data_IF_975756607868
#
_entry.id   IF_975756607868
#
_cell.length_a   1.000
_cell.length_b   1.000
_cell.length_c   1.000
_cell.angle_alpha   90.00
_cell.angle_beta   90.00
_cell.angle_gamma   90.00
#
_symmetry.space_group_name_H-M   'P 1'
#
loop_
_entity.id
_entity.type
_entity.pdbx_description
1 polymer ?
#
# COMPACT_ATOMS: atom_id res chain seq x y z
N UNK A 1 22.14 10.68 -3.05
CA UNK A 1 20.82 9.46 -3.51
C UNK A 1 21.06 7.83 -3.34
N UNK A 2 20.53 7.67 -2.65
CA UNK A 2 20.48 6.04 -2.66
C UNK A 2 19.96 5.75 -4.08
N UNK A 3 20.85 4.40 -4.26
CA UNK A 3 20.54 3.51 -5.75
C UNK A 3 21.34 2.15 -5.20
N UNK A 4 20.44 1.39 -6.03
CA UNK A 4 20.89 -0.31 -6.65
C UNK A 4 20.81 -0.60 -4.95
N UNK A 5 19.37 -0.53 -4.45
CA UNK A 5 18.94 -1.16 -3.07
C UNK A 5 17.26 -1.72 -3.49
N UNK A 6 17.30 -3.30 -2.56
CA UNK A 6 15.87 -3.01 -2.32
C UNK A 6 15.47 -2.09 -0.94
N UNK A 7 14.65 -1.50 -1.25
CA UNK A 7 14.01 -0.64 0.22
C UNK A 7 12.22 -1.02 0.74
N UNK A 8 12.19 -1.76 1.53
CA UNK A 8 10.81 -1.83 2.22
C UNK A 8 10.83 -0.09 2.78
N UNK A 9 9.35 -0.06 2.14
CA UNK A 9 8.93 1.28 2.99
C UNK A 9 7.33 1.34 3.76
N UNK A 10 7.41 1.70 4.67
CA UNK A 10 6.14 1.30 5.83
C UNK A 10 5.86 2.79 6.78
N UNK A 11 4.18 2.88 6.61
CA UNK A 11 3.98 4.12 7.32
C UNK A 11 2.88 4.41 7.46
N UNK A 12 2.56 5.13 8.19
CA UNK A 12 0.58 5.71 7.95
C UNK A 12 -0.25 6.03 7.07
N UNK A 13 0.54 6.46 6.28
CA UNK A 13 -0.74 6.48 4.70
C UNK A 13 -0.65 5.12 3.97
N UNK A 14 -1.16 4.77 3.34
CA UNK A 14 -1.49 3.39 2.10
C UNK A 14 -1.19 4.01 1.14
N UNK A 15 -0.76 2.84 0.11
CA UNK A 15 -0.74 3.15 -1.06
C UNK A 15 -1.63 3.69 -1.60
N UNK A 16 -2.89 2.69 -1.24
CA UNK A 16 -4.26 2.89 -1.91
C UNK A 16 -5.34 4.19 -1.41
N UNK A 17 -4.56 4.99 -0.59
CA UNK A 17 -5.13 6.42 -0.06
C UNK A 17 -5.44 7.16 -0.91
N UNK A 18 -6.91 7.66 -0.68
CA UNK A 18 -7.12 8.71 -1.66
C UNK A 18 -6.56 10.01 -1.34
N UNK A 19 -6.23 10.53 -0.66
CA UNK A 19 -5.14 11.74 -0.55
C UNK A 19 -4.16 11.14 -0.65
N UNK A 20 -3.04 12.27 -1.34
CA UNK A 20 -1.99 12.13 -1.57
C UNK A 20 -0.90 12.26 -0.39
N UNK A 21 0.22 11.77 -0.22
CA UNK A 21 1.28 11.43 0.92
C UNK A 21 2.39 11.67 0.28
N UNK A 22 3.38 12.29 0.82
CA UNK A 22 4.56 13.00 0.86
C UNK A 22 5.29 11.14 1.35
N UNK A 23 4.97 10.01 1.45
CA UNK A 23 5.45 8.84 1.84
C UNK A 23 5.12 8.19 0.68
N UNK A 24 4.29 8.29 -0.05
CA UNK A 24 3.79 7.79 -1.47
C UNK A 24 4.69 8.25 -2.06
N UNK A 25 5.01 9.74 -2.52
CA UNK A 25 5.82 10.64 -4.02
C UNK A 25 6.80 10.17 -3.07
N UNK A 26 7.99 9.72 -2.23
CA UNK A 26 9.20 9.48 -2.05
C UNK A 26 9.24 7.93 -2.51
N UNK A 27 8.11 6.78 -2.43
CA UNK A 27 8.30 5.70 -2.96
C UNK A 27 8.80 6.35 -4.13
N UNK A 28 7.79 6.68 -5.01
CA UNK A 28 7.82 6.49 -6.27
C UNK A 28 9.23 7.40 -6.92
N UNK A 29 10.03 8.42 -6.25
CA UNK A 29 10.86 8.88 -6.07
C UNK A 29 12.23 7.66 -6.41
N UNK A 30 12.27 6.84 -5.11
CA UNK A 30 13.11 6.03 -4.94
C UNK A 30 13.10 5.15 -5.73
N UNK A 31 11.97 4.14 -6.21
CA UNK A 31 11.74 3.57 -7.05
C UNK A 31 12.23 4.21 -8.55
N UNK A 32 12.69 4.78 -9.06
CA UNK A 32 13.53 5.07 -10.23
C UNK A 32 14.74 4.45 -10.27
N UNK A 33 15.66 4.36 -8.83
CA UNK A 33 16.80 3.79 -9.05
C UNK A 33 16.61 2.58 -8.19
N UNK A 34 16.02 2.51 -7.95
CA UNK A 34 15.35 1.14 -6.57
C UNK A 34 14.55 -0.32 -6.66
N UNK A 35 14.95 -1.02 -6.04
CA UNK A 35 13.71 -1.95 -5.77
C UNK A 35 12.59 -1.50 -4.92
N UNK A 36 11.44 -1.04 -4.58
CA UNK A 36 10.57 -0.40 -4.01
C UNK A 36 9.31 -1.27 -3.48
N UNK A 37 9.60 -1.90 -2.15
CA UNK A 37 8.15 -2.76 -1.98
C UNK A 37 7.80 -1.67 -0.96
N UNK A 38 6.46 -0.99 -1.11
CA UNK A 38 5.42 -0.49 -0.12
C UNK A 38 4.37 -0.96 0.54
N UNK A 39 4.64 -1.41 2.02
CA UNK A 39 3.86 -2.39 2.57
C UNK A 39 2.55 -1.13 3.55
N UNK A 40 0.98 -1.79 3.33
CA UNK A 40 0.35 -1.02 3.84
C UNK A 40 0.32 -1.53 5.25
N UNK A 41 0.14 -0.71 5.91
CA UNK A 41 -0.72 -0.80 7.56
C UNK A 41 -2.13 -1.91 7.35
N UNK A 42 -2.15 -2.82 8.39
CA UNK A 42 -3.11 -3.50 8.37
C UNK A 42 -4.13 -3.26 8.93
N UNK A 43 -5.23 -3.41 8.47
CA UNK A 43 -7.22 -3.08 8.69
C UNK A 43 -7.29 -3.79 10.03
N UNK A 44 -7.86 -2.44 10.69
CA UNK A 44 -8.33 -2.63 12.12
C UNK A 44 -9.69 -3.23 12.01
N UNK A 45 -10.24 -4.00 13.10
CA UNK A 45 -11.52 -4.36 12.98
C UNK A 45 -12.47 -3.49 12.86
N UNK A 46 -12.59 -2.11 13.45
CA UNK A 46 -13.81 -1.24 13.36
C UNK A 46 -13.85 -0.98 11.88
N UNK A 47 -12.76 -0.39 11.54
CA UNK A 47 -13.33 0.17 9.98
C UNK A 47 -13.41 -0.84 8.93
N UNK A 48 -13.40 -2.49 9.14
CA UNK A 48 -13.57 -3.45 8.33
C UNK A 48 -15.21 -3.83 8.60
N UNK A 49 -15.71 -3.60 9.45
CA UNK A 49 -17.15 -3.64 9.93
C UNK A 49 -17.36 -2.07 9.84
N UNK A 50 -17.35 -0.79 9.89
CA UNK A 50 -17.72 0.13 9.45
C UNK A 50 -18.01 0.86 8.08
N UNK A 51 -16.66 0.51 7.27
CA UNK A 51 -16.48 1.12 6.37
C UNK A 51 -16.38 0.07 5.40
N UNK A 52 -17.72 -1.08 5.57
CA UNK A 52 -17.53 -2.45 4.70
C UNK A 52 -18.13 -2.22 3.46
N UNK A 53 -18.73 -1.02 2.99
CA UNK A 53 -19.38 -0.76 1.38
C UNK A 53 -18.03 0.04 0.73
N UNK A 54 -17.16 0.45 1.38
CA UNK A 54 -16.20 1.35 0.77
C UNK A 54 -15.35 0.09 -0.52
N UNK A 55 -15.21 0.51 -1.65
CA UNK A 55 -14.47 -0.51 -2.74
C UNK A 55 -13.30 -0.29 -2.40
N UNK A 56 -12.14 0.29 -1.47
CA UNK A 56 -10.76 -0.07 -0.75
C UNK A 56 -11.03 -1.15 0.20
N UNK A 57 -11.64 -0.81 1.10
CA UNK A 57 -12.13 -2.02 2.12
C UNK A 57 -12.71 -3.15 1.36
N UNK A 58 -13.16 -3.03 0.57
CA UNK A 58 -13.87 -4.51 0.20
C UNK A 58 -12.21 -5.38 -0.83
N UNK A 59 -11.52 -4.69 -1.53
CA UNK A 59 -10.97 -5.10 -2.31
C UNK A 59 -9.51 -5.54 -1.20
N UNK A 60 -9.22 -4.87 0.28
CA UNK A 60 -8.64 -5.48 1.00
C UNK A 60 -8.93 -6.40 1.52
N UNK A 61 -10.57 -7.05 1.60
CA UNK A 61 -10.97 -7.62 2.40
C UNK A 61 -10.93 -9.14 1.58
N UNK A 62 -10.74 -9.04 0.00
CA UNK A 62 -10.82 -10.03 -0.67
C UNK A 62 -9.14 -10.58 -0.33
N UNK A 63 -8.22 -9.58 -1.08
CA UNK A 63 -7.09 -10.10 -0.72
C UNK A 63 -6.58 -10.90 1.07
N UNK A 64 -7.00 -10.44 1.89
CA UNK A 64 -6.84 -10.82 3.08
C UNK A 64 -7.85 -12.33 2.99
N UNK A 65 -8.58 -12.76 2.23
CA UNK A 65 -9.66 -14.14 2.02
C UNK A 65 -8.60 -14.84 1.32
N UNK A 66 -7.48 -14.04 0.11
CA UNK A 66 -6.54 -15.44 -0.72
C UNK A 66 -7.61 -15.08 -1.86
N UNK A 67 -8.59 -14.18 -1.93
CA UNK A 67 -8.96 -13.93 -3.52
C UNK A 67 -8.46 -13.26 -4.32
N UNK A 68 -7.79 -12.03 -4.18
CA UNK A 68 -7.34 -11.41 -4.88
C UNK A 68 -5.42 -11.67 -4.07
N UNK A 69 -4.66 -11.12 -5.26
CA UNK A 69 -3.30 -10.90 -5.05
C UNK A 69 -3.20 -10.31 -3.93
N UNK A 70 -1.79 -10.26 -3.22
CA UNK A 70 -1.78 -9.45 -2.30
C UNK A 70 -0.15 -8.08 -2.43
N UNK A 71 0.34 -8.77 -3.68
CA UNK A 71 1.28 -8.15 -4.23
C UNK A 71 0.99 -7.33 -5.43
N UNK A 72 0.87 -6.25 -5.73
CA UNK A 72 0.55 -5.34 -7.01
C UNK A 72 1.54 -4.72 -7.92
N UNK A 73 1.91 -4.83 -8.91
CA UNK A 73 3.36 -4.13 -9.47
C UNK A 73 2.51 -2.55 -9.93
N UNK A 74 2.98 -1.51 -9.21
CA UNK A 74 2.48 -0.10 -9.92
C UNK A 74 3.13 0.11 -11.18
N UNK A 75 4.31 0.00 -11.31
CA UNK A 75 4.72 0.49 -13.00
C UNK A 75 5.61 -0.40 -13.51
#
# INVERSE_FOLDING_TARGET
>A
MIKNRDIVMVGLASLDSRIGSNAINLAHVFSKHNRVLYVNYPMDRLTLWRERHDPIIQKRKKIIKGELPDLEQIN
#
